data_IF_170676208949
#
_entry.id   IF_170676208949
#
_cell.length_a   1.000
_cell.length_b   1.000
_cell.length_c   1.000
_cell.angle_alpha   90.00
_cell.angle_beta   90.00
_cell.angle_gamma   90.00
#
_symmetry.space_group_name_H-M   'P 1'
#
loop_
_entity.id
_entity.type
_entity.pdbx_description
1 polymer ?
#
# COMPACT_ATOMS: atom_id res chain seq x y z
N UNK A 1 -2.77 -17.24 -9.98
CA UNK A 1 -3.96 -16.48 -9.83
C UNK A 1 -3.10 -15.15 -9.96
N UNK A 2 -3.84 -14.19 -10.25
CA UNK A 2 -3.31 -12.96 -9.97
C UNK A 2 -3.06 -11.93 -8.56
N UNK A 3 -2.26 -11.62 -8.08
CA UNK A 3 -2.29 -11.01 -7.22
C UNK A 3 -2.76 -9.75 -7.31
N UNK A 4 -3.82 -9.69 -5.79
CA UNK A 4 -4.48 -8.13 -5.24
C UNK A 4 -3.68 -7.31 -4.56
N UNK A 5 -3.37 -6.64 -5.66
CA UNK A 5 -3.00 -4.99 -4.97
C UNK A 5 -3.72 -4.02 -4.60
N UNK A 6 -3.87 -3.53 -3.16
CA UNK A 6 -4.57 -2.84 -3.01
C UNK A 6 -3.70 -1.32 -3.00
N UNK A 7 -4.03 -0.20 -4.02
CA UNK A 7 -3.06 0.97 -3.90
C UNK A 7 -3.68 2.24 -3.06
N UNK A 8 -3.95 3.02 -1.94
CA UNK A 8 -4.91 3.89 -1.43
C UNK A 8 -3.85 4.93 -1.99
N UNK A 9 -4.24 6.01 -2.65
CA UNK A 9 -3.81 7.60 -3.17
C UNK A 9 -4.86 8.21 -3.81
N UNK A 10 -4.67 9.44 -3.66
CA UNK A 10 -5.99 10.22 -3.45
C UNK A 10 -5.71 11.38 -4.47
N UNK A 11 -4.41 11.39 -5.15
CA UNK A 11 -3.95 11.86 -6.54
C UNK A 11 -4.25 10.94 -8.06
N UNK A 12 -4.78 11.77 -8.77
CA UNK A 12 -4.92 11.06 -10.14
C UNK A 12 -3.67 10.30 -10.78
N UNK A 13 -3.14 11.17 -10.96
CA UNK A 13 -1.41 11.37 -11.63
C UNK A 13 -0.73 10.01 -11.41
N UNK A 14 -0.90 10.07 -9.97
CA UNK A 14 -0.41 8.65 -9.32
C UNK A 14 -0.39 7.89 -9.04
N UNK A 15 -2.13 7.61 -9.24
CA UNK A 15 -2.76 6.02 -9.90
C UNK A 15 -2.83 5.96 -10.96
N UNK A 16 -2.73 6.82 -11.83
CA UNK A 16 -3.01 6.74 -13.29
C UNK A 16 -1.42 5.60 -13.55
N UNK A 17 0.22 6.77 -13.15
CA UNK A 17 1.69 6.19 -12.98
C UNK A 17 1.07 4.64 -12.34
N UNK A 18 0.87 4.60 -11.40
CA UNK A 18 0.73 3.28 -10.88
C UNK A 18 0.19 2.04 -11.63
N UNK A 19 -1.02 2.29 -11.97
CA UNK A 19 -1.72 1.29 -12.64
C UNK A 19 -1.34 0.95 -14.26
N UNK A 20 -0.27 1.68 -14.64
CA UNK A 20 0.46 1.54 -15.81
C UNK A 20 1.10 0.33 -15.88
N UNK A 21 1.81 0.48 -14.09
CA UNK A 21 2.87 -0.69 -14.36
C UNK A 21 2.30 -2.13 -13.90
N UNK A 22 1.75 -2.16 -13.02
CA UNK A 22 0.85 -2.88 -12.71
C UNK A 22 -0.24 -3.38 -13.67
N UNK A 23 0.18 -4.21 -14.51
CA UNK A 23 -0.82 -4.76 -15.37
C UNK A 23 -1.73 -5.36 -15.58
N UNK A 24 -2.97 -5.87 -16.48
CA UNK A 24 -4.10 -5.97 -15.59
C UNK A 24 -3.70 -7.82 -16.02
N UNK A 25 -2.69 -7.85 -17.00
CA UNK A 25 -2.86 -9.73 -17.36
C UNK A 25 -1.83 -10.09 -15.87
N UNK A 26 -0.82 -9.47 -15.32
CA UNK A 26 -0.52 -10.18 -14.13
C UNK A 26 -0.87 -9.57 -13.11
N UNK A 27 -1.29 -8.38 -12.65
CA UNK A 27 -2.32 -7.96 -11.09
C UNK A 27 -3.46 -7.82 -11.58
N UNK A 28 -4.48 -7.50 -10.64
CA UNK A 28 -5.08 -6.70 -10.11
C UNK A 28 -5.38 -5.92 -9.04
N UNK A 29 -4.91 -4.46 -9.56
CA UNK A 29 -5.00 -3.36 -9.11
C UNK A 29 -6.47 -2.92 -8.64
N UNK A 30 -6.39 -2.61 -7.45
CA UNK A 30 -7.79 -2.20 -6.62
C UNK A 30 -7.50 -0.61 -6.31
N UNK A 31 -8.08 -0.10 -6.46
CA UNK A 31 -8.50 1.58 -6.39
C UNK A 31 -9.14 2.27 -5.02
N UNK A 32 -8.36 3.09 -4.41
CA UNK A 32 -9.06 3.52 -3.16
C UNK A 32 -8.51 5.39 -3.06
N UNK A 33 -9.51 5.89 -2.85
CA UNK A 33 -9.38 7.35 -3.18
C UNK A 33 -8.87 8.02 -1.69
N UNK A 34 -9.61 6.90 -0.58
CA UNK A 34 -9.20 7.53 0.72
C UNK A 34 -8.97 6.53 1.29
N UNK A 35 -8.88 6.83 3.07
CA UNK A 35 -8.39 6.13 3.75
C UNK A 35 -9.41 5.29 4.35
N UNK A 36 -10.04 5.24 4.86
CA UNK A 36 -11.61 5.14 5.01
C UNK A 36 -12.25 4.01 3.93
N UNK A 37 -12.00 4.50 2.56
CA UNK A 37 -12.36 3.43 0.95
C UNK A 37 -11.12 2.00 1.26
N UNK A 38 -10.06 2.42 1.51
CA UNK A 38 -8.89 1.78 1.47
C UNK A 38 -9.37 0.47 2.82
N UNK A 39 -9.77 0.89 3.90
CA UNK A 39 -9.98 0.08 4.90
C UNK A 39 -11.06 -1.25 4.75
N UNK A 40 -12.12 -0.38 4.20
CA UNK A 40 -13.39 -0.76 3.91
C UNK A 40 -13.04 -1.93 2.92
N UNK A 41 -12.42 -1.64 1.93
CA UNK A 41 -12.19 -2.92 0.29
C UNK A 41 -11.58 -3.52 1.58
N UNK A 42 -10.62 -3.13 2.05
CA UNK A 42 -9.49 -4.89 2.68
C UNK A 42 -10.09 -5.53 3.45
N UNK A 43 -11.09 -5.00 4.27
CA UNK A 43 -11.36 -5.86 5.24
C UNK A 43 -13.22 -6.59 4.18
N UNK A 44 -13.21 -6.23 3.12
CA UNK A 44 -14.55 -7.15 2.44
C UNK A 44 -13.46 -7.70 1.77
N UNK A 45 -12.35 -7.98 0.82
CA UNK A 45 -11.74 -8.55 -0.14
C UNK A 45 -10.30 -8.85 0.41
N UNK A 46 -9.78 -10.26 -0.28
CA UNK A 46 -8.38 -10.41 -0.29
C UNK A 46 -7.53 -9.79 -0.98
N UNK A 47 -6.82 -9.05 0.00
CA UNK A 47 -5.61 -8.06 -0.51
C UNK A 47 -4.31 -9.08 -0.40
N UNK A 48 -3.25 -8.98 -1.66
CA UNK A 48 -2.12 -9.30 -1.30
C UNK A 48 -1.05 -8.65 -0.98
N UNK A 49 -1.41 -7.46 -1.13
CA UNK A 49 -0.28 -6.21 -0.87
C UNK A 49 -1.13 -4.96 -0.42
N UNK A 50 -0.92 -4.03 0.33
CA UNK A 50 -1.35 -2.73 0.01
C UNK A 50 -0.34 -1.60 -0.69
N UNK A 51 -0.33 -0.85 -1.40
CA UNK A 51 0.51 0.29 -1.23
C UNK A 51 -0.45 1.43 -1.23
N UNK A 52 0.59 2.40 0.15
CA UNK A 52 -0.48 2.70 1.15
C UNK A 52 0.21 4.58 0.64
N UNK A 53 -0.58 5.34 0.41
CA UNK A 53 -0.07 7.45 0.53
C UNK A 53 -0.12 7.14 1.71
N UNK A 54 1.07 8.10 2.43
CA UNK A 54 0.73 8.16 3.72
C UNK A 54 0.03 9.90 4.27
N UNK A 55 0.20 10.52 2.68
CA UNK A 55 -0.77 11.95 2.93
C UNK A 55 -2.21 11.81 2.28
N UNK A 56 -3.35 11.29 2.87
CA UNK A 56 -4.05 11.22 3.09
C UNK A 56 -5.14 12.32 2.98
N UNK A 57 -6.38 12.76 2.72
CA UNK A 57 -7.20 13.82 2.78
C UNK A 57 -7.95 13.32 4.18
N UNK A 58 -7.81 12.23 4.17
CA UNK A 58 -9.53 11.69 5.15
C UNK A 58 -8.47 11.55 6.62
N UNK A 59 -7.20 10.92 6.62
CA UNK A 59 -6.88 10.51 7.87
C UNK A 59 -5.37 10.31 7.57
N UNK A 60 -4.53 10.38 8.24
CA UNK A 60 -2.99 9.61 8.34
C UNK A 60 -3.22 8.61 7.50
N UNK A 61 -1.86 8.21 6.95
CA UNK A 61 -1.93 6.71 6.42
C UNK A 61 -1.17 5.68 7.47
N UNK A 62 -0.56 6.52 8.46
CA UNK A 62 0.04 5.65 9.91
C UNK A 62 -0.79 5.44 10.89
N UNK A 63 -2.69 5.77 10.71
CA UNK A 63 -3.64 5.74 11.36
C UNK A 63 -3.84 4.32 10.46
N UNK A 64 -4.30 4.21 8.83
CA UNK A 64 -4.67 3.13 8.21
C UNK A 64 -3.84 2.28 8.46
N UNK A 65 -2.25 2.26 8.27
CA UNK A 65 -1.79 0.93 8.81
C UNK A 65 -2.11 0.34 10.22
N UNK A 66 -2.20 1.17 11.18
CA UNK A 66 -2.97 0.92 12.38
C UNK A 66 -4.11 -0.02 12.18
N UNK A 67 -4.83 0.78 11.85
CA UNK A 67 -6.21 0.01 11.69
C UNK A 67 -6.05 -1.88 10.92
N UNK A 68 -5.37 -2.28 9.85
CA UNK A 68 -5.58 -3.02 9.13
C UNK A 68 -4.79 -3.75 10.31
N UNK A 69 -3.62 -3.49 10.87
CA UNK A 69 -2.73 -4.33 11.68
C UNK A 69 -3.44 -5.00 12.83
N UNK A 70 -4.91 -4.08 13.17
CA UNK A 70 -5.60 -4.79 14.47
C UNK A 70 -6.51 -5.17 14.00
N UNK A 71 -6.65 -5.36 12.40
CA UNK A 71 -7.74 -6.09 12.13
C UNK A 71 -8.24 -7.35 12.44
N UNK A 72 -9.37 -8.55 12.99
CA UNK A 72 -9.69 -9.38 13.40
C UNK A 72 -9.22 -10.46 12.14
N UNK A 73 -9.33 -9.93 11.07
CA UNK A 73 -9.06 -10.92 9.81
C UNK A 73 -8.09 -11.06 9.67
N UNK A 74 -7.36 -12.55 10.24
CA UNK A 74 -5.73 -12.69 10.23
C UNK A 74 -4.96 -12.46 8.94
N UNK A 75 -5.25 -12.78 7.63
CA UNK A 75 -5.02 -12.41 6.35
C UNK A 75 -4.78 -10.86 6.49
N UNK A 76 -5.28 -10.05 6.36
CA UNK A 76 -5.55 -8.80 6.52
C UNK A 76 -4.47 -8.28 7.65
N UNK A 77 -4.41 -8.89 8.57
CA UNK A 77 -3.86 -8.37 10.02
C UNK A 77 -1.90 -8.92 9.61
N UNK A 78 -1.43 -9.29 8.53
CA UNK A 78 -0.63 -9.54 8.00
C UNK A 78 -0.06 -9.15 6.51
N UNK A 79 -1.19 -8.75 5.74
CA UNK A 79 -0.73 -8.38 4.53
C UNK A 79 0.67 -7.54 4.67
N UNK A 80 1.15 -7.32 3.49
CA UNK A 80 2.55 -6.50 3.36
C UNK A 80 2.06 -5.03 2.95
N UNK A 81 2.56 -4.28 3.70
CA UNK A 81 1.99 -3.05 3.63
C UNK A 81 3.23 -2.56 3.07
N UNK A 82 3.06 -1.61 1.68
CA UNK A 82 4.18 0.02 1.05
C UNK A 82 3.65 0.85 1.62
N UNK A 83 4.83 1.98 2.52
CA UNK A 83 4.30 3.28 2.64
C UNK A 83 4.88 4.35 1.72
N UNK A 84 4.00 5.17 0.80
CA UNK A 84 5.08 5.95 -0.03
C UNK A 84 4.36 7.20 0.59
N UNK A 85 5.66 7.93 0.70
CA UNK A 85 5.75 9.33 1.60
C UNK A 85 5.89 10.04 0.72
N UNK A 86 5.42 11.46 0.54
CA UNK A 86 6.28 12.59 0.05
C UNK A 86 7.35 13.55 0.64
N UNK A 87 7.68 13.06 2.01
CA UNK A 87 8.23 13.49 2.87
C UNK A 87 9.44 12.08 3.28
N UNK A 88 10.44 11.89 2.26
CA UNK A 88 11.32 10.75 2.96
C UNK A 88 12.38 11.65 3.96
N UNK A 89 11.79 12.07 4.82
CA UNK A 89 12.74 12.69 5.86
C UNK A 89 12.85 11.76 6.85
N UNK A 90 14.52 12.05 7.60
CA UNK A 90 14.79 11.33 8.87
C UNK A 90 14.04 11.07 10.12
N UNK A 91 13.71 10.03 9.70
CA UNK A 91 11.81 9.42 11.04
C UNK A 91 11.35 8.68 10.40
N UNK A 92 10.56 9.29 8.85
CA UNK A 92 9.59 8.59 8.34
C UNK A 92 9.97 7.36 8.40
N UNK A 93 10.84 6.87 7.65
CA UNK A 93 10.88 5.14 7.64
C UNK A 93 11.03 4.48 8.94
N UNK A 94 11.42 5.02 9.96
CA UNK A 94 11.05 4.50 11.38
C UNK A 94 9.39 4.70 11.65
N UNK A 95 8.78 6.13 11.29
CA UNK A 95 7.42 6.26 11.76
C UNK A 95 6.66 4.91 10.87
N UNK A 96 6.66 4.22 9.67
CA UNK A 96 6.55 3.39 8.57
C UNK A 96 6.58 2.28 9.52
N UNK A 97 7.76 1.74 9.83
CA UNK A 97 8.21 0.23 10.30
C UNK A 97 7.06 0.14 11.51
N UNK A 98 6.79 0.94 12.74
CA UNK A 98 6.40 1.52 13.47
C UNK A 98 4.83 1.35 13.56
N UNK A 99 4.39 1.85 12.90
CA UNK A 99 3.04 1.93 12.37
C UNK A 99 2.77 0.30 11.64
N UNK A 100 3.33 -0.49 11.35
CA UNK A 100 3.25 -1.70 11.06
C UNK A 100 3.44 -2.04 9.55
N UNK A 101 4.51 -0.76 8.88
CA UNK A 101 4.82 -1.24 7.64
C UNK A 101 6.01 -2.28 6.98
N UNK A 102 5.79 -2.93 5.83
CA UNK A 102 6.95 -3.79 5.55
C UNK A 102 7.82 -3.20 4.95
N UNK A 103 7.73 -2.14 4.22
CA UNK A 103 8.81 -1.16 3.43
C UNK A 103 7.94 0.28 3.52
N UNK A 104 8.97 0.86 2.82
CA UNK A 104 8.24 2.58 2.20
C UNK A 104 9.21 3.04 1.46
N UNK A 105 8.58 4.18 0.70
CA UNK A 105 9.45 4.25 -0.25
C UNK A 105 9.10 6.11 -0.52
N UNK A 106 9.72 6.66 -0.89
CA UNK A 106 9.81 8.50 -1.27
C UNK A 106 9.16 8.59 -2.37
N UNK A 107 8.23 10.27 -2.42
CA UNK A 107 7.51 10.35 -4.19
C UNK A 107 8.87 11.42 -4.50
N UNK A 108 8.98 11.19 -5.95
CA UNK A 108 8.16 10.74 -6.56
C UNK A 108 8.60 9.10 -6.52
N UNK A 109 7.71 8.51 -7.26
CA UNK A 109 7.93 6.80 -6.98
C UNK A 109 8.41 6.18 -8.62
N UNK A 110 9.70 5.75 -7.71
CA UNK A 110 10.57 5.30 -8.66
C UNK A 110 10.31 3.64 -9.27
N UNK A 111 9.55 3.67 -10.32
CA UNK A 111 9.02 2.79 -11.16
C UNK A 111 9.72 1.43 -10.58
N UNK A 112 11.00 0.82 -11.23
CA UNK A 112 11.69 0.04 -10.88
C UNK A 112 11.71 -0.41 -9.35
N UNK A 113 12.04 0.33 -8.31
CA UNK A 113 11.98 0.19 -7.08
C UNK A 113 10.49 -0.66 -6.39
N UNK A 114 9.95 0.51 -6.81
CA UNK A 114 8.17 -0.20 -6.63
C UNK A 114 8.21 -1.25 -7.03
N UNK A 115 8.63 -2.27 -8.24
CA UNK A 115 8.27 -3.34 -8.92
C UNK A 115 9.14 -4.35 -8.30
N UNK A 116 10.18 -4.32 -7.94
CA UNK A 116 11.06 -5.09 -7.19
C UNK A 116 10.50 -5.18 -5.78
N UNK A 117 9.95 -3.81 -5.09
CA UNK A 117 9.83 -4.27 -3.04
C UNK A 117 8.17 -5.01 -3.59
N UNK A 118 7.34 -4.92 -4.55
CA UNK A 118 5.91 -5.65 -4.57
C UNK A 118 6.63 -7.25 -5.07
N UNK A 119 7.29 -7.57 -5.99
CA UNK A 119 7.75 -8.88 -6.45
C UNK A 119 8.17 -9.34 -4.97
N UNK A 120 9.01 -9.45 -4.22
CA UNK A 120 10.15 -9.55 -3.26
C UNK A 120 8.88 -9.55 -2.01
N UNK A 121 7.73 -8.99 -1.60
CA UNK A 121 6.83 -9.10 -0.51
C UNK A 121 6.34 -10.09 -0.72
N UNK A 122 5.65 -10.07 -2.39
CA UNK A 122 4.51 -10.78 -2.81
C UNK A 122 4.99 -12.15 -2.49
N UNK A 123 6.58 -12.50 -2.94
CA UNK A 123 7.24 -13.83 -3.02
C UNK A 123 7.60 -14.45 -1.38
N UNK A 124 7.74 -13.56 -0.58
CA UNK A 124 8.17 -14.03 0.74
C UNK A 124 6.95 -14.05 1.11
N UNK A 125 5.47 -13.63 0.72
CA UNK A 125 4.17 -14.26 1.38
C UNK A 125 3.80 -15.73 1.35
N UNK A 126 4.76 -16.62 0.63
CA UNK A 126 4.38 -17.97 0.08
C UNK A 126 4.55 -18.68 1.38
#
# INVERSE_FOLDING_TARGET
MKPNILYIEDHSDNMTLVKRIFRPDSYNLIEAWTGFQGIAIAESQNIDLVLLDINLPDMDGYEVAHRLRASTKPELANTPIIAVTANAMKGDAKKAMDAGCNDYMSKPINIVDLFEKVETLIANKI
#
